data_IF_237632429464
#
_entry.id   IF_237632429464
#
_cell.length_a   1.000
_cell.length_b   1.000
_cell.length_c   1.000
_cell.angle_alpha   90.00
_cell.angle_beta   90.00
_cell.angle_gamma   90.00
#
_symmetry.space_group_name_H-M   'P 1'
#
loop_
_entity.id
_entity.type
_entity.pdbx_description
1 polymer ?
#
# COMPACT_ATOMS: atom_id res chain seq x y z
N UNK A 1 -16.76 -35.88 -24.62
CA UNK A 1 -17.66 -35.31 -23.82
C UNK A 1 -17.23 -34.93 -22.44
N UNK A 2 -17.24 -33.53 -22.27
CA UNK A 2 -16.29 -32.96 -21.25
C UNK A 2 -16.48 -33.05 -19.37
N UNK A 3 -15.87 -33.06 -18.89
CA UNK A 3 -15.62 -32.97 -17.23
C UNK A 3 -14.44 -32.32 -16.62
N UNK A 4 -13.79 -31.31 -17.16
CA UNK A 4 -12.74 -31.15 -16.45
C UNK A 4 -12.93 -30.68 -15.05
N UNK A 5 -12.48 -32.01 -14.12
CA UNK A 5 -11.93 -31.66 -12.58
C UNK A 5 -11.51 -30.45 -12.29
N UNK A 6 -11.88 -29.04 -12.33
CA UNK A 6 -10.75 -27.75 -11.82
C UNK A 6 -10.30 -28.32 -10.46
N UNK A 7 -9.79 -28.79 -10.36
CA UNK A 7 -8.96 -29.09 -8.81
C UNK A 7 -8.20 -27.78 -8.77
N UNK A 8 -8.71 -27.23 -7.44
CA UNK A 8 -8.08 -26.13 -6.94
C UNK A 8 -6.21 -25.53 -7.21
N UNK A 9 -6.47 -24.92 -8.25
CA UNK A 9 -4.98 -24.32 -8.37
C UNK A 9 -4.47 -22.65 -8.14
N UNK A 10 -4.86 -23.14 -6.57
CA UNK A 10 -3.90 -22.30 -6.10
C UNK A 10 -2.90 -22.86 -4.91
N UNK A 11 -2.49 -23.81 -5.98
CA UNK A 11 -1.35 -25.00 -5.18
C UNK A 11 -0.28 -23.84 -5.78
N UNK A 12 0.34 -23.47 -4.62
CA UNK A 12 1.82 -22.92 -4.91
C UNK A 12 2.21 -21.83 -5.48
N UNK A 13 1.83 -20.77 -5.34
CA UNK A 13 2.22 -19.49 -5.58
C UNK A 13 3.33 -18.59 -4.48
N UNK A 14 4.28 -18.77 -4.61
CA UNK A 14 5.98 -18.21 -3.66
C UNK A 14 5.11 -17.26 -2.70
N UNK A 15 4.35 -17.11 -1.57
CA UNK A 15 4.22 -16.43 -0.60
C UNK A 15 5.33 -15.37 -0.45
N UNK A 16 5.72 -14.37 -0.71
CA UNK A 16 6.89 -13.33 -0.45
C UNK A 16 6.34 -12.18 0.40
N UNK A 17 6.82 -12.58 1.57
CA UNK A 17 6.40 -11.46 2.85
C UNK A 17 7.77 -10.60 2.77
N UNK A 18 7.50 -9.27 2.17
CA UNK A 18 8.27 -8.19 2.36
C UNK A 18 8.31 -7.67 4.01
N UNK A 19 8.95 -7.78 4.61
CA UNK A 19 9.23 -7.35 6.33
C UNK A 19 9.69 -6.09 6.19
N UNK A 20 9.25 -4.68 6.23
CA UNK A 20 9.70 -3.40 6.50
C UNK A 20 9.27 -3.43 7.80
N UNK A 21 10.99 -3.81 8.69
CA UNK A 21 10.66 -3.35 9.85
C UNK A 21 9.92 -3.82 11.17
N UNK A 22 8.47 -4.22 10.98
CA UNK A 22 7.75 -5.01 11.79
C UNK A 22 6.80 -5.69 11.27
N UNK A 23 6.90 -6.71 10.54
CA UNK A 23 6.32 -7.96 10.08
C UNK A 23 5.05 -8.09 9.74
N UNK A 24 4.65 -7.13 8.35
CA UNK A 24 3.93 -6.77 7.58
C UNK A 24 4.04 -8.13 6.66
N UNK A 25 2.79 -8.75 6.41
CA UNK A 25 2.77 -9.90 5.30
C UNK A 25 2.28 -9.71 3.71
N UNK A 26 2.29 -10.10 2.99
CA UNK A 26 2.27 -9.37 1.53
C UNK A 26 2.09 -11.25 0.75
N UNK A 27 0.76 -11.06 -0.11
CA UNK A 27 0.43 -12.00 -0.99
C UNK A 27 0.66 -11.49 -2.41
N UNK A 28 1.34 -12.27 -3.02
CA UNK A 28 1.46 -12.08 -4.87
C UNK A 28 0.79 -12.87 -5.44
N UNK A 29 -0.10 -12.42 -6.66
CA UNK A 29 -0.33 -13.50 -7.30
C UNK A 29 0.23 -13.22 -8.28
N UNK A 30 1.29 -14.52 -9.32
CA UNK A 30 2.00 -14.57 -9.81
C UNK A 30 1.33 -14.73 -10.94
N UNK A 31 0.21 -15.39 -11.41
CA UNK A 31 -0.72 -15.58 -12.65
C UNK A 31 -0.96 -13.46 -13.07
N UNK A 32 -1.70 -13.23 -11.91
CA UNK A 32 -2.35 -11.94 -12.17
C UNK A 32 -1.22 -10.59 -12.26
N UNK A 33 0.04 -11.20 -11.96
CA UNK A 33 1.13 -9.97 -11.47
C UNK A 33 0.09 -9.16 -10.46
N UNK A 34 -0.42 -9.34 -9.43
CA UNK A 34 -1.27 -8.38 -8.27
C UNK A 34 -0.64 -8.35 -6.95
N UNK A 35 0.05 -7.37 -6.05
CA UNK A 35 0.16 -7.35 -5.14
C UNK A 35 -0.90 -6.94 -4.51
N UNK A 36 -1.13 -8.25 -2.87
CA UNK A 36 -2.04 -7.71 -2.27
C UNK A 36 -1.08 -7.90 -0.48
N UNK A 37 -1.64 -6.56 0.40
CA UNK A 37 -1.13 -6.52 1.93
C UNK A 37 -2.26 -7.27 2.79
N UNK A 38 -1.40 -8.00 3.70
CA UNK A 38 -2.58 -9.00 4.30
C UNK A 38 -2.55 -7.66 6.03
N UNK A 39 -4.06 -7.58 5.95
CA UNK A 39 -4.30 -6.79 7.41
C UNK A 39 -4.85 -7.83 8.57
N UNK A 40 -5.29 -7.73 9.73
CA UNK A 40 -5.31 -8.70 10.33
C UNK A 40 -6.63 -7.81 11.32
N UNK A 41 -7.63 -7.88 10.97
CA UNK A 41 -8.56 -7.50 12.50
C UNK A 41 -8.90 -8.68 13.34
N UNK A 42 -8.09 -7.99 14.57
CA UNK A 42 -8.32 -8.60 15.74
C UNK A 42 -8.92 -7.75 17.00
N UNK A 43 -10.00 -8.26 17.60
CA UNK A 43 -10.31 -7.80 18.94
C UNK A 43 -10.40 -9.45 19.58
N UNK A 44 -10.43 -8.40 21.39
CA UNK A 44 -10.60 -9.12 22.68
C UNK A 44 -11.71 -9.87 22.59
N UNK A 45 -11.52 -11.07 22.83
CA UNK A 45 -12.88 -12.50 23.44
C UNK A 45 -13.78 -12.75 22.30
N UNK A 46 -13.37 -12.69 21.17
CA UNK A 46 -13.56 -13.26 19.56
C UNK A 46 -13.06 -14.37 19.62
N UNK A 47 -13.73 -15.70 18.79
CA UNK A 47 -14.00 -16.75 18.31
C UNK A 47 -14.86 -17.31 17.06
N UNK A 48 -13.98 -18.09 16.09
CA UNK A 48 -14.74 -18.47 15.16
C UNK A 48 -15.54 -19.93 15.22
N UNK A 49 -16.76 -19.90 14.93
CA UNK A 49 -16.97 -21.62 14.78
C UNK A 49 -17.22 -21.88 13.17
N UNK A 50 -15.47 -22.69 12.67
CA UNK A 50 -15.98 -23.33 11.59
C UNK A 50 -16.26 -24.29 10.85
N UNK A 51 -17.60 -24.82 10.87
CA UNK A 51 -18.26 -25.99 10.39
C UNK A 51 -18.37 -26.76 12.19
N UNK A 52 -17.47 -28.01 11.70
CA UNK A 52 -17.85 -28.68 13.69
C UNK A 52 -16.39 -28.31 14.22
N UNK A 53 -15.64 -27.64 14.39
CA UNK A 53 -13.94 -27.16 14.64
C UNK A 53 -14.41 -25.30 15.60
N UNK A 54 -14.00 -25.11 16.76
CA UNK A 54 -13.54 -23.66 16.99
C UNK A 54 -12.42 -23.32 16.76
N UNK A 55 -12.27 -22.38 15.99
CA UNK A 55 -10.82 -20.93 16.00
C UNK A 55 -11.09 -20.36 17.05
N UNK A 56 -10.39 -20.21 17.89
CA UNK A 56 -9.53 -19.67 19.24
C UNK A 56 -8.83 -18.14 18.16
N UNK A 57 -9.21 -16.77 19.00
CA UNK A 57 -8.95 -15.62 18.72
C UNK A 57 -9.29 -14.95 17.66
N UNK A 58 -10.53 -15.37 17.00
CA UNK A 58 -10.83 -14.70 16.54
C UNK A 58 -10.54 -13.67 15.41
N UNK A 59 -9.37 -14.28 14.73
CA UNK A 59 -8.51 -13.14 14.09
C UNK A 59 -9.72 -13.17 12.80
N UNK A 60 -9.49 -12.25 11.78
CA UNK A 60 -10.13 -12.31 10.58
C UNK A 60 -8.77 -11.69 9.60
N UNK A 61 -8.45 -12.35 8.67
CA UNK A 61 -7.49 -12.22 7.60
C UNK A 61 -8.13 -10.78 6.57
N UNK A 62 -7.85 -10.25 5.94
CA UNK A 62 -8.04 -9.52 4.95
C UNK A 62 -6.83 -9.47 3.83
N UNK A 63 -6.88 -9.75 2.50
CA UNK A 63 -6.29 -9.37 1.68
C UNK A 63 -6.48 -8.06 0.49
N UNK A 64 -6.39 -7.30 0.72
CA UNK A 64 -6.34 -6.02 0.00
C UNK A 64 -5.50 -5.77 -1.27
N UNK A 65 -5.54 -5.36 -2.30
CA UNK A 65 -4.86 -4.85 -3.14
C UNK A 65 -4.00 -3.57 -2.52
N UNK A 66 -2.67 -4.11 -3.01
CA UNK A 66 -1.85 -2.69 -2.44
C UNK A 66 -0.90 -2.26 -3.94
N UNK A 67 -0.95 -1.02 -3.70
CA UNK A 67 0.11 0.11 -4.98
C UNK A 67 1.52 -0.68 -4.66
N UNK A 68 2.31 -1.29 -5.65
CA UNK A 68 3.57 -1.71 -5.70
C UNK A 68 4.64 -0.67 -5.30
N UNK A 69 4.23 0.46 -5.79
CA UNK A 69 5.32 1.83 -5.46
C UNK A 69 5.28 2.50 -4.76
N UNK A 70 4.60 1.82 -3.03
CA UNK A 70 4.47 2.29 -1.65
C UNK A 70 6.36 1.57 -1.11
N UNK A 71 5.88 -0.15 -1.33
CA UNK A 71 7.23 -1.11 -1.11
C UNK A 71 8.33 -0.12 -2.56
N UNK A 72 8.26 0.37 -3.40
CA UNK A 72 9.90 0.34 -4.52
C UNK A 72 9.98 1.95 -3.56
N UNK A 73 9.10 2.44 -3.27
CA UNK A 73 9.66 3.82 -2.66
C UNK A 73 11.04 3.48 -1.49
N UNK A 74 10.79 2.79 -0.87
CA UNK A 74 11.30 2.50 0.09
C UNK A 74 13.14 2.40 -0.25
N UNK A 75 12.97 1.15 -1.19
CA UNK A 75 14.45 0.92 -1.79
C UNK A 75 14.84 2.45 -2.55
N UNK A 76 14.12 2.86 -3.19
CA UNK A 76 14.27 4.22 -4.26
C UNK A 76 15.10 5.39 -3.27
N UNK A 77 14.34 5.69 -2.17
CA UNK A 77 14.73 6.58 -0.82
C UNK A 77 16.17 6.29 -0.23
N UNK A 78 16.62 4.68 -0.22
CA UNK A 78 17.69 3.86 0.09
C UNK A 78 18.82 4.26 -0.73
N UNK A 79 18.48 4.24 -2.21
CA UNK A 79 19.38 4.56 -3.03
C UNK A 79 19.74 5.80 -3.39
N UNK A 80 18.74 6.55 -3.12
CA UNK A 80 18.75 8.24 -3.54
C UNK A 80 19.50 8.66 -3.02
N UNK A 81 20.22 8.23 -1.33
CA UNK A 81 20.95 9.18 -0.81
C UNK A 81 22.33 8.76 -1.89
N UNK A 82 22.60 8.00 -2.87
CA UNK A 82 23.63 7.87 -3.05
C UNK A 82 24.01 9.49 -4.43
N UNK A 83 22.74 9.85 -4.57
CA UNK A 83 22.14 10.77 -5.82
C UNK A 83 22.71 10.44 -7.13
N UNK A 84 22.79 9.03 -7.63
CA UNK A 84 23.25 8.52 -8.92
C UNK A 84 21.96 8.05 -9.66
N UNK A 85 22.25 7.07 -10.97
CA UNK A 85 21.51 6.90 -11.34
C UNK A 85 21.79 5.59 -11.97
N UNK A 86 21.19 4.40 -10.89
CA UNK A 86 21.09 2.90 -11.20
C UNK A 86 20.20 1.91 -11.61
N UNK A 87 20.44 1.16 -11.99
CA UNK A 87 18.93 0.07 -12.81
C UNK A 87 18.25 -0.55 -11.15
N UNK A 88 17.35 -0.80 -11.57
CA UNK A 88 16.33 -1.41 -10.66
C UNK A 88 17.11 -2.62 -10.09
N UNK A 89 17.75 -3.51 -11.20
CA UNK A 89 18.11 -4.84 -10.02
C UNK A 89 19.79 -4.45 -8.88
N UNK A 90 19.45 -3.20 -9.45
CA UNK A 90 20.62 -2.58 -8.35
C UNK A 90 20.14 -1.95 -7.07
N UNK A 91 18.86 -0.99 -7.20
CA UNK A 91 18.12 -0.09 -6.72
C UNK A 91 17.88 -1.65 -5.31
N UNK A 92 16.65 -2.32 -5.83
CA UNK A 92 15.92 -3.24 -5.13
C UNK A 92 16.25 -4.60 -4.90
N UNK A 93 17.42 -4.46 -3.45
CA UNK A 93 17.98 -5.35 -2.74
C UNK A 93 18.31 -5.43 -1.59
N UNK A 94 17.86 -6.49 -0.84
CA UNK A 94 17.54 -6.65 0.23
C UNK A 94 18.45 -8.33 0.93
N UNK A 95 19.21 -7.75 1.67
CA UNK A 95 20.15 -9.07 2.01
C UNK A 95 18.77 -9.96 3.18
N UNK A 96 18.15 -9.35 3.89
CA UNK A 96 16.95 -9.66 4.79
C UNK A 96 15.60 -10.17 4.17
N UNK A 97 15.37 -9.75 3.36
CA UNK A 97 14.26 -9.92 2.12
C UNK A 97 14.47 -10.35 0.71
N UNK A 98 15.14 -11.32 0.73
CA UNK A 98 15.83 -11.38 -0.90
C UNK A 98 14.99 -11.74 -1.96
N UNK A 99 13.21 -12.14 -1.16
CA UNK A 99 12.09 -12.00 -2.37
C UNK A 99 11.56 -10.80 -3.32
N UNK A 100 12.52 -9.63 -2.29
CA UNK A 100 12.05 -8.30 -2.90
C UNK A 100 12.06 -7.70 -4.31
N UNK A 101 13.04 -8.93 -5.03
CA UNK A 101 12.90 -9.05 -6.83
C UNK A 101 11.80 -9.52 -7.45
N UNK A 102 10.66 -9.92 -6.77
CA UNK A 102 9.43 -10.39 -7.29
C UNK A 102 8.87 -9.19 -7.48
N UNK A 103 9.27 -8.06 -6.94
CA UNK A 103 8.87 -6.64 -6.82
C UNK A 103 9.40 -6.17 -8.39
N UNK A 104 9.56 -6.57 -9.06
CA UNK A 104 10.49 -6.30 -10.44
C UNK A 104 9.90 -6.69 -11.99
N UNK A 105 8.83 -7.59 -11.96
CA UNK A 105 8.25 -8.52 -12.01
C UNK A 105 6.79 -7.81 -13.10
N UNK A 106 6.35 -7.15 -11.69
CA UNK A 106 5.01 -5.96 -12.39
C UNK A 106 5.20 -6.08 -13.94
N UNK A 107 4.39 -5.68 -14.68
CA UNK A 107 3.92 -5.52 -16.07
C UNK A 107 4.03 -3.84 -16.24
N UNK A 108 3.04 -3.13 -15.42
CA UNK A 108 3.12 -1.44 -15.50
C UNK A 108 4.32 -0.75 -14.63
N UNK A 109 5.44 -1.80 -13.93
CA UNK A 109 6.39 -1.26 -12.61
C UNK A 109 6.80 0.54 -13.78
N UNK A 110 7.38 0.04 -14.92
CA UNK A 110 8.11 1.18 -15.91
C UNK A 110 6.93 2.51 -15.72
N UNK A 111 5.81 2.01 -15.96
CA UNK A 111 5.02 3.24 -16.28
C UNK A 111 4.99 3.96 -14.63
N UNK A 112 4.28 2.92 -13.73
CA UNK A 112 4.35 3.11 -12.03
C UNK A 112 5.94 4.32 -11.63
N UNK A 113 7.11 3.83 -12.37
CA UNK A 113 8.19 4.62 -11.91
C UNK A 113 8.22 5.90 -11.98
N UNK A 114 7.74 6.42 -13.29
CA UNK A 114 7.94 7.51 -13.91
C UNK A 114 7.43 8.65 -13.02
N UNK A 115 6.66 8.27 -11.91
CA UNK A 115 5.78 9.25 -11.03
C UNK A 115 6.52 9.43 -9.82
N UNK A 116 8.18 8.57 -9.59
CA UNK A 116 8.40 8.67 -8.31
C UNK A 116 10.14 8.94 -8.86
N UNK A 117 10.91 8.33 -10.00
CA UNK A 117 12.02 8.42 -10.29
C UNK A 117 11.87 9.55 -11.54
N UNK A 118 13.15 9.99 -11.70
CA UNK A 118 13.95 10.26 -13.12
C UNK A 118 14.37 8.89 -13.88
N UNK A 119 14.42 9.45 -14.72
CA UNK A 119 14.92 8.00 -16.33
C UNK A 119 15.89 8.56 -17.53
N UNK A 120 16.96 7.81 -17.00
CA UNK A 120 18.03 7.45 -18.26
C UNK A 120 18.20 6.90 -19.06
N UNK A 121 18.14 6.83 -20.14
CA UNK A 121 18.50 5.46 -21.13
C UNK A 121 20.02 5.97 -21.76
N UNK A 122 20.68 4.60 -21.44
CA UNK A 122 22.28 4.82 -21.85
C UNK A 122 22.31 3.10 -22.55
N UNK A 123 23.16 3.01 -23.84
CA UNK A 123 23.27 1.57 -24.46
C UNK A 123 21.59 0.95 -24.32
N UNK A 124 20.27 1.32 -24.41
CA UNK A 124 19.31 0.66 -24.21
C UNK A 124 18.77 -0.72 -23.14
N UNK A 125 19.91 0.80 -21.72
CA UNK A 125 19.45 0.16 -20.72
C UNK A 125 19.00 1.71 -19.58
N UNK A 126 18.05 1.40 -18.96
CA UNK A 126 17.16 2.66 -17.88
C UNK A 126 18.01 2.15 -16.79
N UNK A 127 18.50 3.42 -16.39
CA UNK A 127 18.89 4.14 -15.13
C UNK A 127 17.56 4.74 -14.35
N UNK A 128 17.43 4.54 -12.85
CA UNK A 128 16.53 5.75 -12.52
C UNK A 128 16.89 6.19 -11.24
N UNK A 129 16.86 7.20 -10.83
CA UNK A 129 16.95 8.27 -9.89
C UNK A 129 15.91 8.82 -8.98
N UNK A 130 16.08 8.47 -7.62
CA UNK A 130 14.83 8.79 -6.79
C UNK A 130 14.99 10.64 -6.97
N UNK A 131 13.39 10.89 -7.23
CA UNK A 131 12.80 12.65 -7.28
C UNK A 131 12.13 12.86 -6.16
N UNK A 132 12.45 13.78 -5.02
CA UNK A 132 11.44 14.27 -4.01
C UNK A 132 10.26 15.10 -5.13
N UNK A 133 10.54 15.71 -5.77
CA UNK A 133 9.54 16.34 -6.18
C UNK A 133 8.19 15.81 -7.07
N UNK A 134 8.68 14.99 -7.87
CA UNK A 134 7.61 13.73 -8.51
C UNK A 134 6.88 13.02 -7.63
N UNK A 135 7.74 12.64 -6.32
CA UNK A 135 7.07 11.77 -5.57
C UNK A 135 6.11 12.57 -4.56
N UNK A 136 6.02 13.92 -4.16
CA UNK A 136 5.48 14.87 -4.16
C UNK A 136 4.20 15.02 -4.30
N UNK A 137 4.41 14.97 -5.96
CA UNK A 137 2.96 15.19 -6.76
C UNK A 137 2.41 13.93 -6.77
N UNK A 138 3.25 12.77 -6.66
CA UNK A 138 2.31 11.40 -7.08
C UNK A 138 1.50 11.18 -5.58
N UNK A 139 1.84 11.79 -4.18
CA UNK A 139 1.14 11.50 -3.54
C UNK A 139 0.28 12.43 -3.01
N UNK A 140 0.32 13.81 -3.50
CA UNK A 140 -1.06 14.50 -3.31
C UNK A 140 -2.03 13.81 -4.44
N UNK A 141 -1.88 13.13 -5.60
CA UNK A 141 -2.97 12.89 -6.24
C UNK A 141 -3.07 11.55 -5.23
N UNK A 142 -2.52 10.40 -4.80
CA UNK A 142 -3.12 9.49 -3.89
C UNK A 142 -3.91 10.50 -2.86
N UNK A 143 -3.49 11.37 -2.15
CA UNK A 143 -4.12 12.16 -1.52
C UNK A 143 -5.87 12.20 -1.89
N UNK A 144 -5.84 12.65 -2.67
CA UNK A 144 -7.32 13.40 -3.65
C UNK A 144 -7.64 12.04 -3.97
N UNK A 145 -7.33 11.15 -4.65
CA UNK A 145 -8.01 9.72 -4.51
C UNK A 145 -8.55 9.27 -3.22
N UNK A 146 -7.73 9.10 -1.98
CA UNK A 146 -8.47 8.69 -0.66
C UNK A 146 -9.29 9.66 -0.34
N UNK A 147 -9.12 10.82 -0.35
CA UNK A 147 -10.67 11.97 -0.07
C UNK A 147 -11.82 11.09 -1.12
N UNK A 148 -11.54 11.47 -2.32
CA UNK A 148 -12.75 11.04 -3.37
C UNK A 148 -13.39 9.67 -2.89
N UNK A 149 -12.35 8.67 -2.47
CA UNK A 149 -13.09 7.26 -1.93
C UNK A 149 -13.38 7.65 -0.25
N UNK A 150 -13.24 8.17 0.77
CA UNK A 150 -13.79 8.53 1.60
C UNK A 150 -15.09 8.92 1.64
N UNK A 151 -15.56 10.09 1.02
CA UNK A 151 -16.59 10.35 0.21
C UNK A 151 -17.22 9.17 0.00
N UNK A 152 -17.39 8.50 -1.27
CA UNK A 152 -18.33 7.48 -1.63
C UNK A 152 -18.41 6.53 -0.68
N UNK A 153 -17.37 6.22 -0.08
CA UNK A 153 -17.85 5.22 1.25
C UNK A 153 -18.23 5.49 2.22
N UNK A 154 -18.60 7.21 2.48
CA UNK A 154 -19.18 7.83 3.57
C UNK A 154 -18.82 7.09 4.99
N UNK A 155 -17.40 7.49 5.00
CA UNK A 155 -16.51 7.90 6.34
C UNK A 155 -16.35 8.55 7.16
N UNK A 156 -17.20 8.61 8.30
CA UNK A 156 -17.18 9.61 8.72
C UNK A 156 -15.05 10.11 9.34
N UNK A 157 -15.03 11.30 9.19
CA UNK A 157 -13.47 11.51 9.31
C UNK A 157 -13.72 12.73 10.49
N UNK A 158 -14.65 12.97 11.12
CA UNK A 158 -14.52 14.05 12.33
C UNK A 158 -13.84 14.03 13.52
N UNK A 159 -13.46 14.59 14.26
CA UNK A 159 -12.55 14.66 14.98
C UNK A 159 -13.11 13.97 16.37
N UNK A 160 -14.48 14.01 16.44
CA UNK A 160 -15.17 12.86 17.36
C UNK A 160 -15.72 11.83 16.56
N UNK A 161 -15.44 10.85 16.93
CA UNK A 161 -15.99 9.44 16.45
C UNK A 161 -16.91 9.23 17.23
N UNK A 162 -18.09 9.34 16.92
CA UNK A 162 -19.17 8.33 17.96
C UNK A 162 -18.97 7.48 16.71
N UNK A 163 -19.48 6.34 17.76
CA UNK A 163 -19.49 4.58 17.11
C UNK A 163 -20.59 4.40 16.27
N UNK A 164 -20.81 3.81 15.58
CA UNK A 164 -21.75 3.67 14.51
C UNK A 164 -22.74 2.81 15.59
N UNK A 165 -22.93 2.33 16.40
CA UNK A 165 -24.10 2.03 17.23
C UNK A 165 -25.33 2.92 18.06
N UNK A 166 -24.90 3.84 17.85
CA UNK A 166 -24.99 5.21 18.84
C UNK A 166 -25.69 6.47 17.44
N UNK A 167 -26.24 6.64 16.81
CA UNK A 167 -26.93 7.38 16.05
C UNK A 167 -27.88 8.36 17.10
N UNK A 168 -27.95 9.46 17.40
CA UNK A 168 -28.03 9.89 18.32
C UNK A 168 -28.23 11.24 17.13
N UNK A 169 -29.17 12.15 16.79
CA UNK A 169 -29.70 12.06 15.55
C UNK A 169 -29.56 14.28 15.86
N UNK A 170 -28.24 14.18 15.82
CA UNK A 170 -27.45 15.60 15.28
C UNK A 170 -27.02 15.67 14.10
N UNK A 171 -27.46 16.14 13.16
CA UNK A 171 -26.35 16.68 11.77
C UNK A 171 -25.25 17.59 12.64
N UNK A 172 -24.41 17.43 12.56
CA UNK A 172 -23.33 18.40 12.74
C UNK A 172 -22.97 18.41 11.50
N UNK A 173 -23.97 19.17 10.64
CA UNK A 173 -23.28 19.81 8.94
C UNK A 173 -21.77 20.70 9.02
N UNK A 174 -21.04 19.95 9.31
CA UNK A 174 -19.74 20.38 8.07
C UNK A 174 -18.85 19.57 8.61
N UNK A 175 -18.26 17.98 8.12
CA UNK A 175 -17.02 17.49 7.55
C UNK A 175 -16.49 18.60 6.68
N UNK A 176 -15.41 19.28 6.96
CA UNK A 176 -14.60 20.36 5.95
C UNK A 176 -13.82 19.84 5.29
N UNK A 177 -13.79 19.93 3.88
CA UNK A 177 -12.42 19.24 3.01
C UNK A 177 -11.55 19.34 3.56
N UNK A 178 -10.97 20.06 4.57
CA UNK A 178 -9.51 20.06 5.73
C UNK A 178 -9.77 18.77 6.39
N UNK A 179 -11.05 18.02 7.07
CA UNK A 179 -10.86 17.08 7.83
C UNK A 179 -10.62 15.70 6.85
N UNK A 180 -10.79 15.97 5.98
CA UNK A 180 -11.09 14.98 4.27
C UNK A 180 -9.67 14.52 4.44
N UNK A 181 -9.16 15.65 3.65
CA UNK A 181 -7.40 15.58 3.79
C UNK A 181 -6.86 15.04 4.69
N UNK A 182 -6.68 15.80 6.06
CA UNK A 182 -5.84 15.60 7.01
C UNK A 182 -6.26 13.96 7.37
N UNK A 183 -7.52 13.47 7.23
CA UNK A 183 -7.78 12.15 7.44
C UNK A 183 -7.13 11.63 6.42
N UNK A 184 -7.08 11.73 4.80
CA UNK A 184 -6.38 11.23 4.02
C UNK A 184 -4.73 10.43 4.35
N UNK A 185 -4.36 12.22 4.87
CA UNK A 185 -3.01 12.07 4.90
C UNK A 185 -2.58 11.29 5.62
N UNK A 186 -3.42 10.94 6.83
CA UNK A 186 -3.12 10.10 7.98
C UNK A 186 -2.75 8.79 7.86
N UNK A 187 -4.26 8.17 6.60
CA UNK A 187 -3.64 6.72 5.89
C UNK A 187 -2.40 6.68 5.19
N UNK A 188 -2.02 7.84 4.15
CA UNK A 188 -1.46 7.54 3.54
C UNK A 188 -0.20 7.55 4.54
N UNK A 189 0.49 8.04 5.49
CA UNK A 189 1.54 8.36 6.45
C UNK A 189 1.65 7.13 7.17
N UNK A 190 0.61 6.04 6.90
CA UNK A 190 1.14 4.67 7.41
C UNK A 190 2.17 3.69 6.99
N UNK A 191 2.06 4.05 5.14
CA UNK A 191 2.94 3.68 3.97
C UNK A 191 3.98 4.37 3.67
N UNK A 192 4.04 5.59 4.46
CA UNK A 192 5.70 6.29 4.12
C UNK A 192 6.40 6.44 5.07
N UNK A 193 8.13 6.72 5.15
CA UNK A 193 8.54 7.35 5.49
C UNK A 193 8.01 8.74 6.65
N UNK A 194 8.66 8.79 7.78
CA UNK A 194 8.11 9.79 8.57
C UNK A 194 8.81 11.37 8.01
N UNK A 195 9.62 11.38 7.12
CA UNK A 195 10.44 12.95 6.63
C UNK A 195 9.43 12.75 5.34
N UNK A 196 9.12 12.06 4.79
CA UNK A 196 8.24 12.22 3.28
C UNK A 196 6.79 12.62 4.12
N UNK A 197 5.93 12.24 5.08
CA UNK A 197 5.02 12.41 5.75
C UNK A 197 4.34 13.93 6.23
N UNK A 198 5.96 14.50 6.39
CA UNK A 198 5.93 15.88 6.94
C UNK A 198 6.27 17.01 5.85
N UNK A 199 7.07 16.19 4.88
CA UNK A 199 6.94 17.55 3.37
C UNK A 199 5.81 17.82 2.99
N UNK A 200 4.87 16.08 2.97
CA UNK A 200 3.53 16.26 2.58
C UNK A 200 2.85 16.74 2.74
N UNK A 201 3.02 17.00 4.03
CA UNK A 201 1.85 17.88 5.47
C UNK A 201 1.91 19.28 4.95
N UNK A 202 3.13 19.88 5.03
CA UNK A 202 3.48 21.09 4.18
C UNK A 202 2.93 21.55 2.74
N UNK A 203 3.22 20.27 2.17
CA UNK A 203 2.62 20.45 0.72
C UNK A 203 0.98 20.96 0.82
N UNK A 204 0.07 20.15 1.15
CA UNK A 204 -0.87 20.18 1.24
C UNK A 204 -1.78 21.40 2.43
N UNK A 205 -0.58 22.18 2.95
CA UNK A 205 -1.55 23.24 3.90
C UNK A 205 -1.31 24.26 3.01
N UNK A 206 -0.59 24.39 1.95
CA UNK A 206 -0.14 25.93 0.93
C UNK A 206 -1.09 26.03 -0.19
#
# INVERSE_FOLDING_TARGET
>A
MAGGRDRGDLAARQLVFLLPGEGATYLIDACLQKLFEIKVFKEKHHSWFINQSVQSGGLLHFATPMDPLFLLLHYLIKAGKEGKYQPLDQVVVDDKFPDCTLLLRFPELEKSLRHVTEEKEVNSKKYYKYSTEKTLKWLEKKVNQTVAALKANHVNVGARVQSSAYFSGVQVSRDKEEDYVRYAHGLISDYIPKELSDDLSKLLKN
#
